data_IF_694759522620
#
_entry.id   IF_694759522620
#
_cell.length_a   1.000
_cell.length_b   1.000
_cell.length_c   1.000
_cell.angle_alpha   90.00
_cell.angle_beta   90.00
_cell.angle_gamma   90.00
#
_symmetry.space_group_name_H-M   'P 1'
#
loop_
_entity.id
_entity.type
_entity.pdbx_description
1 polymer ?
#
# COMPACT_ATOMS: atom_id res chain seq x y z
N UNK A 1 19.45 11.53 4.08
CA UNK A 1 18.51 12.07 4.88
C UNK A 1 18.14 10.79 5.35
N UNK A 2 18.05 10.94 6.73
CA UNK A 2 17.60 9.83 7.35
C UNK A 2 16.16 9.87 8.23
N UNK A 3 15.39 10.07 7.55
CA UNK A 3 13.68 10.38 7.72
C UNK A 3 12.95 8.75 7.94
N UNK A 4 11.88 8.84 8.57
CA UNK A 4 11.42 8.11 8.52
C UNK A 4 10.03 8.07 7.98
N UNK A 5 9.72 8.55 6.74
CA UNK A 5 8.21 8.99 5.93
C UNK A 5 7.44 7.50 5.66
N UNK A 6 7.94 6.46 5.76
CA UNK A 6 7.26 5.18 5.58
C UNK A 6 6.55 4.47 7.42
N UNK A 7 5.40 3.70 7.01
CA UNK A 7 4.89 3.44 8.38
C UNK A 7 4.09 2.30 8.51
N UNK A 8 4.14 1.54 9.58
CA UNK A 8 3.00 0.53 9.67
C UNK A 8 2.02 0.67 10.60
N UNK A 9 0.57 1.16 10.35
CA UNK A 9 -0.36 1.82 10.82
C UNK A 9 -1.81 0.19 11.13
N UNK A 10 -1.80 -0.08 12.41
CA UNK A 10 -2.54 -0.63 12.82
C UNK A 10 -4.09 -0.49 13.57
N UNK A 11 -5.04 -1.26 13.54
CA UNK A 11 -6.16 -0.73 14.84
C UNK A 11 -5.65 -1.26 16.61
N UNK A 12 -6.08 -0.68 17.39
CA UNK A 12 -5.26 -1.07 18.40
C UNK A 12 -5.91 -2.72 19.35
N UNK A 13 -6.44 -3.78 18.29
CA UNK A 13 -6.91 -4.57 18.59
C UNK A 13 -5.79 -5.86 17.99
N UNK A 14 -5.26 -4.92 16.53
CA UNK A 14 -4.37 -5.63 16.15
C UNK A 14 -3.21 -5.48 16.86
N UNK A 15 -2.48 -4.27 17.58
CA UNK A 15 -1.49 -3.48 18.40
C UNK A 15 -0.61 -5.37 19.31
N UNK A 16 -1.88 -5.54 19.70
CA UNK A 16 -1.48 -6.79 20.39
C UNK A 16 -0.35 -8.10 19.74
N UNK A 17 -1.13 -8.35 18.46
CA UNK A 17 -0.52 -9.36 17.88
C UNK A 17 1.20 -8.50 17.21
N UNK A 18 1.04 -7.55 17.75
CA UNK A 18 2.88 -7.48 16.87
C UNK A 18 4.17 -8.15 18.12
N UNK A 19 4.31 -8.70 17.60
CA UNK A 19 5.99 -9.33 18.00
C UNK A 19 7.02 -8.86 17.70
N UNK A 20 7.11 -8.14 16.27
CA UNK A 20 8.53 -6.94 16.32
C UNK A 20 7.81 -6.10 15.30
N UNK A 21 8.05 -5.00 15.52
CA UNK A 21 8.03 -4.40 13.65
C UNK A 21 9.31 -2.84 13.96
N UNK A 22 10.30 -3.14 13.26
CA UNK A 22 11.39 -2.16 13.33
C UNK A 22 11.99 -2.37 11.70
N UNK A 23 12.43 -1.25 11.67
CA UNK A 23 14.02 -0.90 10.43
C UNK A 23 14.87 -2.12 10.08
N UNK A 24 14.94 -2.01 9.13
CA UNK A 24 16.45 -3.51 9.24
C UNK A 24 17.19 -2.86 8.13
N UNK A 25 17.95 -1.60 8.06
CA UNK A 25 18.91 -1.40 7.64
C UNK A 25 19.72 -2.31 6.43
N UNK A 26 20.22 -3.92 7.01
CA UNK A 26 20.85 -4.66 6.63
C UNK A 26 20.53 -5.12 5.57
N UNK A 27 19.19 -4.99 5.18
CA UNK A 27 18.28 -5.46 4.43
C UNK A 27 17.77 -4.65 3.47
N UNK A 28 18.60 -3.70 3.07
CA UNK A 28 18.01 -2.46 2.12
C UNK A 28 17.80 -3.07 0.39
N UNK A 29 17.11 -3.20 -0.42
CA UNK A 29 17.23 -3.35 -1.72
C UNK A 29 18.09 -3.09 -2.70
N UNK A 30 18.68 -3.49 -3.82
CA UNK A 30 19.61 -2.45 -4.42
C UNK A 30 17.98 -1.63 -5.40
N UNK A 31 18.66 -0.65 -5.85
CA UNK A 31 17.96 0.42 -6.60
C UNK A 31 16.56 1.14 -5.43
N UNK A 32 17.01 0.98 -4.03
CA UNK A 32 16.27 2.02 -3.40
C UNK A 32 16.97 3.09 -2.39
N UNK A 33 16.53 4.05 -1.88
CA UNK A 33 17.35 4.66 -0.65
C UNK A 33 16.70 4.38 0.56
N UNK A 34 14.95 3.74 0.30
CA UNK A 34 14.07 3.49 1.54
C UNK A 34 15.14 2.37 2.41
N UNK A 35 14.46 2.63 3.40
CA UNK A 35 15.11 1.54 4.10
C UNK A 35 13.45 0.69 4.44
N UNK A 36 13.91 -1.15 4.75
CA UNK A 36 12.24 -1.71 4.93
C UNK A 36 12.06 -1.76 6.03
N UNK A 37 10.82 -1.39 7.03
CA UNK A 37 10.23 -1.94 7.94
C UNK A 37 9.72 -3.35 7.79
N UNK A 38 10.35 -3.94 8.66
CA UNK A 38 10.27 -5.66 9.30
C UNK A 38 9.16 -5.67 10.19
N UNK A 39 7.88 -6.57 10.52
CA UNK A 39 6.89 -6.49 11.10
C UNK A 39 6.79 -7.90 11.38
N UNK A 40 6.66 -8.31 12.71
CA UNK A 40 6.20 -9.87 12.91
C UNK A 40 4.83 -10.05 14.07
N UNK A 41 4.02 -10.63 12.99
CA UNK A 41 2.54 -10.75 14.01
C UNK A 41 2.55 -12.22 14.16
N UNK A 42 2.09 -12.18 15.73
CA UNK A 42 1.24 -13.53 16.29
C UNK A 42 0.24 -13.68 15.80
N UNK A 43 -0.04 -14.16 15.03
CA UNK A 43 -2.14 -14.18 14.48
C UNK A 43 -2.17 -15.89 15.19
N UNK A 44 -3.16 -15.73 15.90
CA UNK A 44 -4.01 -16.89 16.32
C UNK A 44 -5.11 -16.83 15.37
N UNK A 45 -4.94 -17.50 14.02
CA UNK A 45 -5.94 -17.65 12.91
C UNK A 45 -7.02 -18.23 13.03
N UNK A 46 -7.77 -18.32 13.50
CA UNK A 46 -8.93 -19.44 13.38
C UNK A 46 -9.47 -19.42 12.11
N UNK A 47 -9.44 -20.47 11.60
CA UNK A 47 -9.75 -20.72 10.28
C UNK A 47 -11.13 -20.04 10.17
N UNK A 48 -11.31 -18.94 9.56
CA UNK A 48 -12.54 -18.43 8.73
C UNK A 48 -13.19 -19.49 7.66
N UNK A 49 -14.49 -19.26 7.93
CA UNK A 49 -15.10 -19.53 6.52
C UNK A 49 -14.75 -18.72 5.06
N UNK A 50 -14.39 -19.14 4.22
CA UNK A 50 -13.89 -18.39 3.42
C UNK A 50 -14.95 -17.40 2.61
N UNK A 51 -15.20 -15.96 2.38
CA UNK A 51 -15.77 -15.37 2.09
C UNK A 51 -15.68 -15.07 0.24
N UNK A 52 -15.89 -15.25 -0.64
CA UNK A 52 -15.39 -14.90 -2.06
C UNK A 52 -15.61 -13.38 -2.04
N UNK A 53 -14.24 -13.43 -1.90
CA UNK A 53 -13.62 -12.13 -1.94
C UNK A 53 -13.07 -11.45 -3.62
N UNK A 54 -12.63 -10.39 -4.33
CA UNK A 54 -12.19 -10.40 -5.04
C UNK A 54 -10.88 -10.24 -4.81
N UNK A 55 -10.26 -11.05 -6.16
CA UNK A 55 -8.50 -11.41 -6.95
C UNK A 55 -8.58 -10.63 -7.42
N UNK A 56 -7.55 -9.34 -6.62
CA UNK A 56 -7.44 -8.00 -7.41
C UNK A 56 -6.25 -8.77 -8.33
N UNK A 57 -5.59 -9.68 -8.17
CA UNK A 57 -4.11 -10.03 -8.71
C UNK A 57 -4.49 -10.69 -10.30
N UNK A 58 -5.59 -11.13 -10.46
CA UNK A 58 -6.45 -11.89 -11.27
C UNK A 58 -7.64 -10.79 -12.17
N UNK A 59 -7.43 -10.22 -11.93
CA UNK A 59 -8.31 -8.95 -12.75
C UNK A 59 -7.72 -8.85 -14.21
N UNK A 60 -8.23 -8.83 -15.32
CA UNK A 60 -8.13 -9.08 -16.16
C UNK A 60 -7.55 -6.76 -16.74
N UNK A 61 -6.21 -6.84 -17.17
CA UNK A 61 -5.56 -5.62 -17.27
C UNK A 61 -6.01 -4.91 -18.34
N UNK A 62 -6.66 -5.85 -19.30
CA UNK A 62 -6.90 -5.03 -20.66
C UNK A 62 -8.19 -4.90 -20.96
N UNK A 63 -9.28 -5.30 -20.21
CA UNK A 63 -10.66 -4.56 -19.82
C UNK A 63 -10.63 -3.50 -18.64
N UNK A 64 -9.65 -3.77 -17.51
CA UNK A 64 -9.79 -2.77 -16.51
C UNK A 64 -9.44 -1.38 -17.04
N UNK A 65 -7.83 -1.52 -18.34
CA UNK A 65 -7.29 -0.24 -18.26
C UNK A 65 -8.45 0.21 -19.80
N UNK A 66 -9.33 -0.52 -20.32
CA UNK A 66 -10.13 0.31 -21.15
C UNK A 66 -11.20 0.73 -20.40
N UNK A 67 -11.53 -0.02 -19.32
CA UNK A 67 -12.48 0.96 -18.59
C UNK A 67 -11.92 1.96 -17.99
N UNK A 68 -10.77 2.37 -17.46
CA UNK A 68 -10.65 3.13 -16.89
C UNK A 68 -10.33 4.28 -17.90
N UNK A 69 -9.32 3.78 -18.98
CA UNK A 69 -9.31 5.34 -20.03
C UNK A 69 -10.77 6.27 -20.36
N UNK A 70 -11.62 5.09 -20.79
CA UNK A 70 -13.19 5.70 -20.85
C UNK A 70 -13.43 6.46 -19.38
N UNK A 71 -13.14 6.25 -18.50
CA UNK A 71 -13.66 7.41 -17.01
C UNK A 71 -13.16 8.57 -16.97
N UNK A 72 -11.51 8.13 -17.45
CA UNK A 72 -10.55 9.11 -17.74
C UNK A 72 -10.93 10.29 -18.63
N UNK A 73 -12.01 10.03 -19.44
CA UNK A 73 -11.61 10.48 -20.82
C UNK A 73 -12.89 11.95 -20.58
N UNK A 74 -13.49 11.99 -19.45
CA UNK A 74 -14.44 12.74 -19.28
C UNK A 74 -13.86 13.77 -18.46
N UNK A 75 -12.26 13.58 -17.68
CA UNK A 75 -11.95 14.57 -17.01
C UNK A 75 -10.63 15.44 -17.88
N UNK A 76 -10.25 16.87 -17.54
CA UNK A 76 -9.42 17.63 -17.86
C UNK A 76 -7.95 16.61 -17.99
N UNK A 77 -6.83 17.16 -19.02
CA UNK A 77 -5.59 16.94 -19.06
C UNK A 77 -4.93 17.03 -17.49
N UNK A 78 -4.27 16.17 -16.67
CA UNK A 78 -3.60 16.90 -15.58
C UNK A 78 -2.70 17.60 -15.82
N UNK A 79 -2.94 19.04 -14.72
CA UNK A 79 -1.77 20.04 -15.24
C UNK A 79 -1.37 20.44 -13.93
N UNK A 80 -0.20 21.15 -14.36
CA UNK A 80 0.65 21.50 -12.69
C UNK A 80 0.06 22.37 -11.95
N UNK A 81 0.15 22.03 -10.89
CA UNK A 81 -0.80 22.67 -9.45
C UNK A 81 0.47 23.93 -9.40
N UNK A 82 -0.22 25.21 -9.25
CA UNK A 82 1.17 26.30 -9.56
C UNK A 82 0.53 27.47 -8.83
N UNK A 83 -0.15 27.04 -8.05
CA UNK A 83 -0.81 27.99 -6.69
C UNK A 83 -1.29 27.38 -5.47
N UNK A 84 -1.15 27.91 -4.13
CA UNK A 84 -1.40 27.47 -3.23
C UNK A 84 -3.07 27.25 -2.88
N UNK A 85 -3.83 27.83 -3.36
CA UNK A 85 -5.41 27.52 -3.92
C UNK A 85 -5.72 26.09 -4.74
N UNK A 86 -4.38 25.90 -4.97
CA UNK A 86 -4.89 24.36 -6.15
C UNK A 86 -4.40 23.25 -5.56
N UNK A 87 -3.85 23.68 -4.23
CA UNK A 87 -3.65 22.17 -3.06
C UNK A 87 -4.43 22.02 -2.45
#
# INVERSE_FOLDING_TARGET
NWTRPDNVFCTSHTLDSFTLCDTTPGRRPPCTDNVPIYSTLDLDISRSTTTTTFNYRDVDCDKFRGRLQLHLSVYPEPTAITSEEQF
#
